data_IF_390212731903
#
_entry.id   IF_390212731903
#
_cell.length_a   1.000
_cell.length_b   1.000
_cell.length_c   1.000
_cell.angle_alpha   90.00
_cell.angle_beta   90.00
_cell.angle_gamma   90.00
#
_symmetry.space_group_name_H-M   'P 1'
#
loop_
_entity.id
_entity.type
_entity.pdbx_description
1 polymer ?
#
# COMPACT_ATOMS: atom_id res chain seq x y z
N UNK A 1 -6.17 -44.61 29.22
CA UNK A 1 -4.89 -43.02 28.97
C UNK A 1 -4.29 -42.54 27.98
N UNK A 2 -4.97 -41.71 27.25
CA UNK A 2 -4.46 -41.27 26.05
C UNK A 2 -3.60 -40.51 26.08
N UNK A 3 -2.85 -39.68 26.22
CA UNK A 3 -2.15 -38.98 26.11
C UNK A 3 -1.92 -37.57 25.11
N UNK A 4 -2.77 -37.39 24.42
CA UNK A 4 -2.96 -36.40 23.45
C UNK A 4 -1.67 -35.28 23.39
N UNK A 5 -0.75 -35.46 22.92
CA UNK A 5 0.54 -34.62 22.91
C UNK A 5 -0.19 -33.32 22.11
N UNK A 6 -0.38 -32.27 22.76
CA UNK A 6 -0.58 -30.98 21.75
C UNK A 6 0.93 -30.46 20.78
N UNK A 7 1.06 -30.96 20.01
CA UNK A 7 2.28 -30.53 19.23
C UNK A 7 1.67 -29.04 18.81
N UNK A 8 2.30 -27.75 19.50
CA UNK A 8 1.95 -26.61 19.50
C UNK A 8 3.10 -26.25 18.43
N UNK A 9 2.47 -26.38 17.19
CA UNK A 9 3.20 -25.58 15.75
C UNK A 9 3.24 -24.15 16.41
N UNK A 10 4.28 -23.64 17.09
CA UNK A 10 4.68 -21.86 17.07
C UNK A 10 4.71 -21.81 15.53
N UNK A 11 3.83 -21.47 15.18
CA UNK A 11 3.32 -20.84 14.04
C UNK A 11 4.15 -19.28 14.15
N UNK A 12 5.75 -18.80 13.40
CA UNK A 12 5.87 -17.39 13.81
C UNK A 12 4.98 -17.07 13.01
N UNK A 13 4.38 -16.01 13.63
CA UNK A 13 3.79 -14.98 13.50
C UNK A 13 4.55 -13.91 13.10
N UNK A 14 4.52 -13.67 11.58
CA UNK A 14 5.66 -12.87 11.16
C UNK A 14 4.46 -11.54 10.61
N UNK A 15 5.45 -10.25 11.57
CA UNK A 15 4.73 -8.77 11.00
C UNK A 15 4.67 -8.68 9.66
N UNK A 16 3.02 -8.65 8.93
CA UNK A 16 3.15 -8.25 7.92
C UNK A 16 2.81 -6.53 7.49
N UNK A 17 3.32 -6.12 6.66
CA UNK A 17 3.47 -4.71 6.43
C UNK A 17 1.57 -4.55 6.12
N UNK A 18 1.25 -2.72 6.39
CA UNK A 18 -0.04 -2.90 6.08
C UNK A 18 -0.48 -2.83 4.53
N UNK A 19 -1.39 -2.72 3.88
CA UNK A 19 -1.44 -2.91 2.13
C UNK A 19 -2.64 -2.39 2.38
N UNK A 20 -2.77 -1.51 0.88
CA UNK A 20 -4.33 -1.24 0.05
C UNK A 20 -5.01 -1.96 -0.38
N UNK A 21 -5.87 -1.91 -1.02
CA UNK A 21 -6.77 -2.87 -1.99
C UNK A 21 -6.48 -2.06 -3.02
N UNK A 22 -6.55 -1.05 -3.54
CA UNK A 22 -5.45 -0.69 -5.06
C UNK A 22 -3.82 -0.03 -4.92
N UNK A 23 -3.14 -0.58 -4.78
CA UNK A 23 -1.77 0.21 -4.87
C UNK A 23 -1.81 1.20 -6.14
N UNK A 24 -2.20 0.72 -7.01
CA UNK A 24 -1.96 1.75 -8.06
C UNK A 24 -2.55 3.38 -7.63
N UNK A 25 -3.46 3.85 -6.61
CA UNK A 25 -4.32 4.67 -6.44
C UNK A 25 -3.16 5.40 -5.15
N UNK A 26 -2.51 4.99 -4.36
CA UNK A 26 -2.11 5.12 -3.27
C UNK A 26 -0.26 5.53 -3.94
N UNK A 27 0.00 7.05 -3.89
CA UNK A 27 1.14 7.56 -4.51
C UNK A 27 2.57 6.75 -3.75
N UNK A 28 3.41 6.66 -4.55
CA UNK A 28 4.75 6.06 -4.19
C UNK A 28 4.29 4.88 -3.33
N UNK A 29 3.46 4.20 -3.08
CA UNK A 29 3.06 3.27 -1.85
C UNK A 29 3.51 2.01 -2.26
N UNK A 30 3.93 1.43 -3.70
CA UNK A 30 4.22 0.29 -4.71
C UNK A 30 5.97 0.90 -4.92
N UNK A 31 5.88 1.51 -5.22
CA UNK A 31 7.82 1.45 -5.68
C UNK A 31 8.25 2.91 -5.16
N UNK A 32 8.89 3.50 -4.91
CA UNK A 32 9.56 5.00 -4.75
C UNK A 32 9.66 5.33 -5.60
N UNK A 33 9.81 4.85 -7.06
CA UNK A 33 10.34 5.27 -8.18
C UNK A 33 9.35 6.11 -8.85
N UNK A 34 7.94 5.79 -8.06
CA UNK A 34 6.55 6.32 -8.57
C UNK A 34 6.54 7.83 -8.04
N UNK A 35 7.28 8.23 -7.00
CA UNK A 35 6.93 9.96 -6.49
C UNK A 35 6.89 10.67 -7.71
N UNK A 36 6.26 11.90 -8.22
CA UNK A 36 6.11 12.65 -9.15
C UNK A 36 5.90 11.82 -10.65
N UNK A 37 5.48 10.46 -10.28
CA UNK A 37 4.72 9.91 -11.93
C UNK A 37 3.96 10.63 -12.82
N UNK A 38 2.81 11.16 -12.13
CA UNK A 38 1.89 12.19 -12.28
C UNK A 38 2.17 13.47 -13.14
N UNK A 39 3.44 13.99 -12.89
CA UNK A 39 3.92 14.78 -13.64
C UNK A 39 2.76 16.17 -13.45
N UNK A 40 2.42 15.96 -11.84
CA UNK A 40 1.62 17.38 -11.17
C UNK A 40 2.03 17.21 -10.09
N UNK A 41 1.57 18.29 -9.25
CA UNK A 41 1.91 18.77 -7.69
C UNK A 41 0.35 17.67 -7.19
N UNK A 42 0.94 16.83 -6.66
CA UNK A 42 -0.24 15.47 -6.07
C UNK A 42 -0.30 15.47 -4.35
N UNK A 43 -1.25 15.85 -3.88
CA UNK A 43 -1.68 15.40 -2.32
C UNK A 43 -2.85 14.71 -2.38
N UNK A 44 -2.99 13.10 -1.60
CA UNK A 44 -3.78 12.58 -1.22
C UNK A 44 -3.83 11.91 -0.15
N UNK A 45 -5.35 11.42 0.55
CA UNK A 45 -6.00 11.11 1.42
C UNK A 45 -5.95 9.69 1.16
N UNK A 46 -6.05 8.61 1.97
CA UNK A 46 -6.14 7.11 1.57
C UNK A 46 -6.47 6.88 3.00
N UNK A 47 -7.61 6.00 2.81
CA UNK A 47 -8.47 5.04 4.61
C UNK A 47 -8.89 3.79 3.64
N UNK A 48 -8.34 3.47 4.96
CA UNK A 48 -8.86 1.66 4.59
C UNK A 48 -9.31 1.15 5.81
N UNK A 49 -10.54 0.30 5.94
CA UNK A 49 -11.33 -0.14 7.12
C UNK A 49 -11.16 -1.73 6.47
N UNK A 50 -10.64 -2.30 7.58
CA UNK A 50 -10.64 -3.97 7.09
C UNK A 50 -11.43 -4.51 8.14
N UNK A 51 -11.94 -5.58 7.71
CA UNK A 51 -12.65 -6.36 8.42
C UNK A 51 -14.07 -5.44 9.64
N UNK A 52 -14.64 -4.38 9.02
CA UNK A 52 -15.38 -4.16 10.32
C UNK A 52 -16.19 -4.52 11.24
N UNK A 53 -16.71 -6.05 10.70
CA UNK A 53 -17.32 -6.98 11.29
C UNK A 53 -16.89 -7.19 12.46
N UNK A 54 -15.49 -7.21 13.04
CA UNK A 54 -15.02 -7.79 13.96
C UNK A 54 -15.01 -6.44 14.90
N UNK A 55 -15.37 -6.80 16.51
CA UNK A 55 -15.01 -6.09 17.32
C UNK A 55 -14.11 -5.13 17.56
N UNK A 56 -12.96 -5.33 16.85
CA UNK A 56 -11.39 -4.43 16.61
C UNK A 56 -11.15 -4.56 15.04
N UNK A 57 -12.42 -3.59 14.36
CA UNK A 57 -11.60 -3.23 12.62
C UNK A 57 -9.91 -3.36 12.16
N UNK A 58 -9.38 -3.09 11.64
CA UNK A 58 -8.23 -2.61 11.37
C UNK A 58 -8.40 -1.65 10.45
N UNK A 59 -7.56 -0.24 10.86
CA UNK A 59 -7.54 1.02 9.97
C UNK A 59 -6.17 1.41 9.84
N UNK A 60 -6.06 1.77 8.56
CA UNK A 60 -5.21 2.29 8.06
C UNK A 60 -5.26 3.81 7.02
N UNK A 61 -4.54 4.69 7.42
CA UNK A 61 -4.64 6.37 6.67
C UNK A 61 -3.29 6.33 6.03
N UNK A 62 -3.13 7.32 4.99
CA UNK A 62 -1.79 7.50 4.56
C UNK A 62 -2.56 8.61 3.77
N UNK A 63 -1.63 9.66 4.42
CA UNK A 63 -1.46 10.94 3.41
C UNK A 63 -0.12 11.14 2.95
N UNK A 64 0.04 12.02 1.30
CA UNK A 64 0.97 11.27 0.92
C UNK A 64 1.09 13.07 0.07
N UNK A 65 2.26 13.14 -0.25
CA UNK A 65 2.13 14.38 -1.14
C UNK A 65 3.73 14.11 -2.03
N UNK A 66 3.77 14.82 -3.36
CA UNK A 66 4.48 14.64 -4.10
C UNK A 66 4.29 15.51 -5.37
N UNK A 67 6.08 16.03 -5.75
CA UNK A 67 5.66 17.14 -7.01
C UNK A 67 7.19 16.61 -7.75
N UNK A 68 7.16 16.96 -8.38
CA UNK A 68 8.53 17.37 -9.74
C UNK A 68 8.98 18.70 -8.89
N UNK A 69 10.40 18.75 -8.95
CA UNK A 69 11.45 19.78 -8.55
C UNK A 69 12.11 20.39 -9.66
N UNK A 70 12.64 19.44 -10.05
CA UNK A 70 13.51 20.27 -11.67
C UNK A 70 13.55 19.78 -12.69
N UNK A 71 12.65 20.82 -13.86
CA UNK A 71 12.96 19.85 -15.20
C UNK A 71 12.09 18.87 -15.46
N UNK A 72 10.93 18.32 -14.27
CA UNK A 72 10.27 16.96 -14.24
C UNK A 72 11.11 15.83 -13.98
N UNK A 73 13.01 15.66 -14.09
CA UNK A 73 13.64 14.86 -13.65
C UNK A 73 14.15 14.32 -12.21
N UNK A 74 13.81 15.35 -10.96
CA UNK A 74 13.73 15.40 -10.06
C UNK A 74 12.38 15.35 -9.49
N UNK A 75 12.08 14.59 -8.76
CA UNK A 75 10.60 14.25 -8.14
C UNK A 75 10.97 14.31 -6.40
N UNK A 76 10.31 14.63 -5.47
CA UNK A 76 10.15 14.51 -4.06
C UNK A 76 8.83 14.39 -3.45
N UNK A 77 8.69 13.63 -2.75
CA UNK A 77 7.58 13.23 -1.87
C UNK A 77 7.73 12.68 -0.52
N UNK A 78 6.62 13.06 0.03
CA UNK A 78 6.45 12.56 1.51
C UNK A 78 5.64 12.31 1.78
N UNK A 79 5.26 10.89 2.91
CA UNK A 79 4.37 10.86 3.70
C UNK A 79 3.78 10.60 4.95
N UNK A 80 2.62 10.37 5.59
CA UNK A 80 2.29 10.10 6.74
C UNK A 80 1.50 8.39 6.74
N UNK A 81 1.96 7.30 7.57
CA UNK A 81 1.23 6.38 7.24
C UNK A 81 0.36 6.40 9.16
N UNK A 82 -0.37 5.99 8.86
CA UNK A 82 -1.23 5.35 10.35
C UNK A 82 -1.78 4.16 10.46
N UNK A 83 -1.42 3.16 10.43
CA UNK A 83 -1.87 1.73 10.74
C UNK A 83 -2.17 1.20 12.51
N UNK A 84 -3.48 1.27 12.66
CA UNK A 84 -3.96 0.40 13.97
C UNK A 84 -4.08 -0.85 13.46
N UNK A 85 -3.95 -2.16 14.32
CA UNK A 85 -4.35 -3.50 14.27
C UNK A 85 -4.88 -3.68 15.62
N UNK A 86 -6.11 -3.75 15.51
CA UNK A 86 -7.45 -3.57 16.46
C UNK A 86 -6.94 -2.85 17.68
N UNK A 87 -7.01 -2.32 18.84
CA UNK A 87 -6.73 -1.56 19.61
C UNK A 87 -5.34 -1.76 20.59
N UNK A 88 -4.56 -2.72 19.64
CA UNK A 88 -3.79 -3.16 20.65
C UNK A 88 -2.17 -2.52 20.10
N UNK A 89 -2.38 -3.09 18.60
CA UNK A 89 -1.21 -2.50 17.92
C UNK A 89 -1.18 -1.26 17.51
N UNK A 90 -0.19 -0.64 17.26
CA UNK A 90 -0.46 0.80 16.25
C UNK A 90 1.13 1.10 15.37
N UNK A 91 0.89 1.25 14.39
CA UNK A 91 2.10 1.94 13.71
C UNK A 91 2.18 3.27 13.28
N UNK A 92 2.96 4.14 13.36
CA UNK A 92 3.11 5.70 12.73
C UNK A 92 4.71 5.13 11.78
N UNK A 93 4.32 6.28 10.87
CA UNK A 93 5.91 5.89 9.46
C UNK A 93 5.27 6.94 8.74
N UNK A 94 6.64 8.08 9.15
CA UNK A 94 6.93 9.17 8.50
C UNK A 94 8.28 8.85 7.45
N UNK A 95 7.46 9.35 6.10
CA UNK A 95 8.89 9.06 5.18
C UNK A 95 8.98 10.44 4.30
N UNK A 96 9.91 10.49 3.76
CA UNK A 96 10.61 10.85 2.21
C UNK A 96 10.68 10.29 1.35
N UNK A 97 10.79 10.93 0.10
CA UNK A 97 10.89 9.90 -1.31
C UNK A 97 11.51 10.91 -2.37
N UNK A 98 12.83 10.80 -2.74
CA UNK A 98 13.06 10.87 -3.69
C UNK A 98 13.19 10.05 -5.11
N UNK A 99 13.22 10.92 -6.03
CA UNK A 99 13.48 9.82 -7.46
C UNK A 99 13.77 10.81 -8.54
N UNK A 100 14.30 10.20 -9.45
CA UNK A 100 15.05 10.77 -10.84
C UNK A 100 14.74 9.65 -11.94
N UNK A 101 14.14 10.99 -12.73
CA UNK A 101 14.17 10.39 -14.01
C UNK A 101 15.08 10.47 -15.05
N UNK A 102 15.63 9.14 -16.06
CA UNK A 102 16.37 9.27 -16.92
C UNK A 102 15.73 9.10 -18.34
N UNK A 103 15.71 10.03 -19.27
CA UNK A 103 15.53 9.79 -20.41
C UNK A 103 16.83 8.53 -21.40
N UNK A 104 16.23 7.81 -21.46
CA UNK A 104 17.39 7.36 -22.45
C UNK A 104 16.95 6.92 -23.90
N UNK A 105 15.56 7.32 -24.37
CA UNK A 105 15.38 7.74 -25.86
C UNK A 105 14.37 8.21 -25.83
N UNK A 106 13.62 8.38 -27.10
CA UNK A 106 12.60 9.36 -27.22
C UNK A 106 11.31 9.16 -26.49
N UNK A 107 11.16 8.21 -26.32
CA UNK A 107 9.79 7.18 -25.68
C UNK A 107 10.33 6.28 -24.26
N UNK A 108 11.46 6.13 -23.95
CA UNK A 108 12.13 5.31 -22.91
C UNK A 108 12.88 5.77 -21.94
N UNK A 109 11.98 5.77 -20.82
CA UNK A 109 12.71 6.23 -19.39
C UNK A 109 12.74 4.96 -18.16
N UNK A 110 13.91 5.40 -17.44
CA UNK A 110 14.17 4.74 -16.05
C UNK A 110 14.04 5.73 -15.32
N UNK A 111 13.26 4.97 -14.12
CA UNK A 111 13.16 5.85 -12.99
C UNK A 111 13.71 5.39 -11.68
N UNK A 112 14.29 6.19 -11.33
CA UNK A 112 14.95 5.46 -9.68
C UNK A 112 14.52 6.38 -8.29
N UNK A 113 14.28 5.84 -7.50
CA UNK A 113 13.58 6.20 -6.34
C UNK A 113 14.01 5.74 -4.85
N UNK A 114 14.38 6.38 -3.83
CA UNK A 114 15.07 6.29 -3.07
C UNK A 114 14.08 6.62 -1.76
N UNK A 115 13.69 5.95 -1.06
CA UNK A 115 12.82 6.39 0.27
C UNK A 115 13.82 6.27 1.77
N UNK A 116 13.53 7.18 2.42
CA UNK A 116 13.88 6.93 3.94
C UNK A 116 12.49 7.29 4.78
N UNK A 117 12.36 6.58 5.87
CA UNK A 117 11.29 6.34 6.94
C UNK A 117 11.81 6.24 7.93
N UNK A 118 10.97 6.66 9.21
CA UNK A 118 10.98 6.49 10.30
C UNK A 118 9.74 6.13 10.81
N UNK A 119 9.57 4.89 11.74
CA UNK A 119 8.53 4.06 12.34
C UNK A 119 8.57 4.13 13.79
N UNK A 120 7.36 4.32 14.49
CA UNK A 120 7.51 4.15 15.37
C UNK A 120 6.30 4.00 15.94
N UNK A 121 6.25 3.21 16.38
CA UNK A 121 5.28 1.40 16.90
C UNK A 121 5.02 1.70 18.28
N UNK A 122 3.70 1.61 18.58
CA UNK A 122 3.09 1.32 19.89
C UNK A 122 2.37 -0.12 20.29
N UNK A 123 2.62 -0.50 21.57
CA UNK A 123 1.67 -1.96 21.99
C UNK A 123 0.91 -1.61 22.80
N UNK A 124 -0.55 -1.80 23.17
CA UNK A 124 -0.92 -1.36 24.40
C UNK A 124 -1.45 -3.03 24.98
N UNK A 125 -0.09 -3.07 25.35
CA UNK A 125 -0.13 -4.27 27.01
C UNK A 125 -1.12 -4.34 27.91
N UNK A 126 -1.87 -3.07 27.98
CA UNK A 126 -3.31 -3.40 28.87
C UNK A 126 -4.05 -3.74 28.36
N UNK A 127 -4.66 -3.95 26.70
CA UNK A 127 -5.49 -4.55 25.76
C UNK A 127 -5.46 -5.48 25.58
N UNK A 128 -3.99 -6.33 25.57
CA UNK A 128 -3.49 -7.62 25.41
C UNK A 128 -3.99 -8.85 27.34
N UNK A 129 -4.92 -9.56 26.59
CA UNK A 129 -4.68 -10.79 27.81
C UNK A 129 -4.32 -11.98 27.37
N UNK A 130 -3.33 -12.32 28.11
CA UNK A 130 -1.99 -13.30 28.37
C UNK A 130 -2.34 -14.82 28.33
N UNK A 131 -1.92 -15.98 27.99
CA UNK A 131 -2.77 -17.03 28.33
C UNK A 131 -2.04 -17.17 29.98
N UNK A 132 -1.91 -16.85 30.64
CA UNK A 132 -1.69 -16.92 32.56
C UNK A 132 -2.55 -16.14 33.02
N UNK A 133 -3.40 -15.70 32.45
CA UNK A 133 -4.45 -14.76 33.02
C UNK A 133 -5.30 -15.71 33.02
N UNK A 134 -6.02 -16.54 32.12
CA UNK A 134 -7.20 -17.80 32.17
C UNK A 134 -6.47 -18.44 33.24
N UNK A 135 -7.57 -18.66 34.41
CA UNK A 135 -7.46 -19.17 35.61
C UNK A 135 -8.43 -20.80 36.19
N UNK A 136 -9.37 -20.74 34.72
CA UNK A 136 -10.90 -21.79 34.74
C UNK A 136 -11.34 -21.40 33.38
N UNK A 137 -12.42 -22.11 33.59
CA UNK A 137 -13.46 -22.11 32.32
C UNK A 137 -14.17 -20.45 32.42
N UNK A 138 -13.68 -19.22 31.65
CA UNK A 138 -13.92 -18.26 31.97
C UNK A 138 -13.97 -16.90 32.81
N UNK A 139 -13.03 -17.42 33.53
CA UNK A 139 -12.01 -16.51 34.88
C UNK A 139 -10.97 -16.33 33.73
N UNK A 140 -10.75 -15.31 34.32
CA UNK A 140 -9.57 -13.65 33.86
C UNK A 140 -8.97 -13.16 35.25
N UNK A 141 -7.49 -13.67 35.26
CA UNK A 141 -7.30 -12.74 36.30
C UNK A 141 -6.40 -11.42 35.41
N UNK A 142 -6.76 -9.92 36.52
CA UNK A 142 -6.45 -8.93 36.22
C UNK A 142 -4.79 -8.99 36.16
N UNK A 143 -4.11 -9.50 36.24
CA UNK A 143 -2.90 -9.81 36.48
C UNK A 143 -1.81 -10.68 35.40
N UNK A 144 -0.55 -10.69 34.94
CA UNK A 144 0.15 -11.57 33.89
C UNK A 144 1.52 -11.54 34.58
N UNK A 145 2.39 -12.66 35.03
CA UNK A 145 3.61 -12.99 35.07
C UNK A 145 4.43 -12.32 33.94
N UNK A 146 3.65 -12.40 32.47
CA UNK A 146 4.37 -12.07 31.71
C UNK A 146 5.04 -10.66 31.49
N UNK A 147 6.16 -10.51 31.28
CA UNK A 147 7.05 -9.22 30.79
C UNK A 147 7.22 -9.20 29.63
N UNK A 148 6.92 -7.62 29.65
CA UNK A 148 7.60 -6.92 28.05
C UNK A 148 8.54 -5.70 28.62
N UNK A 149 9.53 -5.74 27.20
CA UNK A 149 10.70 -4.99 27.62
C UNK A 149 10.26 -3.41 27.13
N UNK A 150 9.21 -3.39 26.55
CA UNK A 150 8.81 -2.02 25.68
C UNK A 150 7.86 -2.04 25.39
N UNK A 151 7.00 -0.67 25.49
CA UNK A 151 5.70 -0.49 24.76
C UNK A 151 5.79 0.12 23.81
N UNK A 152 6.95 0.61 23.20
CA UNK A 152 7.09 1.48 21.99
C UNK A 152 8.52 0.86 21.26
N UNK A 153 8.34 1.48 20.03
CA UNK A 153 9.93 1.22 19.19
C UNK A 153 9.92 1.99 18.43
N UNK A 154 10.95 3.12 17.97
CA UNK A 154 11.11 4.15 17.03
C UNK A 154 12.67 3.30 16.64
N UNK A 155 12.47 3.20 14.82
CA UNK A 155 13.85 2.76 14.38
C UNK A 155 13.53 3.52 12.94
N UNK A 156 14.24 3.68 12.33
CA UNK A 156 14.95 4.40 10.72
C UNK A 156 15.08 2.76 9.94
N UNK A 157 14.06 3.33 8.56
CA UNK A 157 13.92 2.52 7.37
C UNK A 157 14.05 3.11 6.00
N UNK A 158 14.68 2.18 5.41
CA UNK A 158 15.15 2.45 3.83
C UNK A 158 14.42 1.38 2.60
N UNK A 159 13.94 2.27 1.66
CA UNK A 159 13.54 1.71 0.56
C UNK A 159 14.14 1.99 -0.56
N UNK A 160 14.49 1.35 -1.97
CA UNK A 160 15.13 1.54 -2.97
C UNK A 160 13.92 1.40 -3.96
N UNK A 161 13.88 2.10 -5.30
CA UNK A 161 13.15 1.18 -6.45
C UNK A 161 13.95 1.31 -8.01
N UNK A 162 13.10 1.16 -8.62
CA UNK A 162 13.72 0.88 -9.88
C UNK A 162 12.30 1.23 -10.61
N UNK A 163 12.31 1.85 -12.11
CA UNK A 163 10.76 1.47 -12.85
C UNK A 163 11.14 2.16 -14.57
N UNK A 164 10.98 0.91 -15.45
CA UNK A 164 11.28 1.12 -16.77
C UNK A 164 10.07 2.21 -17.37
N UNK A 165 10.21 3.22 -17.74
CA UNK A 165 8.77 3.39 -18.64
C UNK A 165 8.78 3.50 -19.72
N UNK A 166 7.80 2.70 -20.93
CA UNK A 166 7.26 3.13 -22.41
C UNK A 166 6.56 4.11 -22.58
N UNK A 167 6.89 4.81 -23.47
CA UNK A 167 6.12 6.33 -23.86
C UNK A 167 5.23 6.31 -22.19
N UNK A 168 3.82 5.88 -22.20
CA UNK A 168 2.78 6.27 -21.22
C UNK A 168 1.67 5.47 -21.47
N UNK A 169 2.44 3.96 -22.17
CA UNK A 169 1.38 2.76 -21.72
C UNK A 169 1.94 1.93 -21.17
N UNK A 170 2.89 1.35 -20.57
CA UNK A 170 4.00 0.64 -20.21
C UNK A 170 4.23 0.99 -19.17
N UNK A 171 4.55 0.52 -17.60
CA UNK A 171 5.84 0.66 -16.67
C UNK A 171 5.69 -0.78 -16.27
N UNK A 172 6.93 -0.75 -15.79
CA UNK A 172 7.99 -1.82 -15.14
C UNK A 172 8.64 -1.83 -14.03
N UNK A 173 8.12 -2.27 -13.05
CA UNK A 173 9.22 -1.97 -11.81
C UNK A 173 9.04 -2.98 -10.78
N UNK A 174 10.43 -2.54 -9.83
CA UNK A 174 10.64 -3.05 -9.22
C UNK A 174 11.02 -2.38 -7.79
N UNK A 175 10.59 -2.62 -6.35
CA UNK A 175 11.40 -2.09 -5.28
C UNK A 175 11.45 -2.76 -4.23
N UNK A 176 12.51 -2.71 -3.71
CA UNK A 176 12.81 -3.35 -2.26
C UNK A 176 12.60 -2.08 -0.97
N UNK A 177 11.80 -2.76 -0.05
CA UNK A 177 11.51 -2.18 1.19
C UNK A 177 12.50 -3.00 2.52
N UNK A 178 12.23 -2.15 3.32
CA UNK A 178 13.45 -2.58 4.42
C UNK A 178 14.69 -3.45 4.44
N UNK A 179 15.25 -2.56 3.38
CA UNK A 179 16.80 -2.53 3.35
C UNK A 179 17.73 -2.78 4.55
N UNK A 180 17.64 -2.12 5.04
CA UNK A 180 18.52 -2.12 6.45
C UNK A 180 18.06 -3.33 7.66
N UNK A 181 16.72 -3.60 7.37
CA UNK A 181 16.23 -4.79 8.00
C UNK A 181 16.10 -4.43 9.27
N UNK A 182 15.67 -3.79 10.04
CA UNK A 182 15.67 -3.10 11.50
C UNK A 182 14.79 -4.16 12.40
N UNK A 183 15.61 -3.53 13.51
CA UNK A 183 14.51 -4.41 14.42
C UNK A 183 13.10 -3.77 15.20
N UNK A 184 12.14 -4.74 14.88
CA UNK A 184 11.10 -3.72 14.78
C UNK A 184 10.39 -4.89 16.54
N UNK A 185 11.32 -5.62 17.14
CA UNK A 185 10.38 -6.21 18.71
C UNK A 185 10.55 -5.68 19.85
N UNK A 186 9.34 -5.92 20.34
CA UNK A 186 8.88 -5.67 21.93
C UNK A 186 9.40 -6.26 22.77
N UNK A 187 10.10 -7.24 22.98
CA UNK A 187 10.89 -8.09 23.60
C UNK A 187 12.11 -7.73 23.37
N UNK A 188 13.19 -8.32 24.58
CA UNK A 188 14.42 -9.18 23.74
C UNK A 188 15.02 -10.34 23.11
N UNK A 189 15.42 -9.60 22.07
CA UNK A 189 15.90 -11.26 21.14
C UNK A 189 14.92 -10.78 20.25
N UNK A 190 16.04 -10.52 18.77
CA UNK A 190 16.23 -9.32 17.57
C UNK A 190 14.35 -9.98 17.28
N UNK A 191 14.01 -9.54 16.80
CA UNK A 191 12.51 -9.55 15.50
C UNK A 191 13.29 -8.90 13.91
N UNK A 192 13.59 -8.87 13.38
CA UNK A 192 14.39 -8.46 12.52
C UNK A 192 13.07 -8.14 11.77
N UNK A 193 12.62 -6.85 10.77
CA UNK A 193 11.35 -6.76 10.29
C UNK A 193 12.16 -7.26 8.50
N UNK A 194 11.33 -7.67 7.64
CA UNK A 194 11.78 -8.75 7.00
C UNK A 194 11.86 -7.92 5.72
N UNK A 195 12.97 -7.81 4.59
CA UNK A 195 12.67 -7.12 3.25
C UNK A 195 11.61 -7.45 2.71
N UNK A 196 10.78 -6.67 1.99
CA UNK A 196 9.79 -7.02 1.35
C UNK A 196 10.02 -6.70 -0.23
N UNK A 197 10.06 -7.30 -1.12
CA UNK A 197 10.08 -6.96 -2.42
C UNK A 197 8.83 -7.05 -2.87
N UNK A 198 8.77 -6.06 -4.18
CA UNK A 198 7.40 -5.37 -4.78
C UNK A 198 7.77 -5.56 -6.56
N UNK A 199 7.80 -6.51 -7.38
CA UNK A 199 7.39 -6.23 -8.62
C UNK A 199 5.61 -5.93 -9.21
N UNK A 200 5.74 -4.80 -10.40
CA UNK A 200 5.05 -4.60 -10.68
C UNK A 200 4.87 -4.18 -12.68
N UNK A 201 3.82 -4.71 -12.89
CA UNK A 201 3.63 -3.92 -14.58
C UNK A 201 2.15 -3.17 -14.50
N UNK A 202 2.03 -2.22 -15.14
CA UNK A 202 1.02 -1.35 -15.20
C UNK A 202 1.13 -0.77 -16.72
N UNK A 203 0.00 -1.48 -17.18
CA UNK A 203 -0.30 -0.71 -18.90
C UNK A 203 -1.82 -0.16 -19.00
N UNK A 204 -1.30 1.20 -19.81
CA UNK A 204 -2.27 2.01 -20.08
C UNK A 204 -2.49 2.22 -21.69
N UNK A 205 -3.88 2.05 -22.01
CA UNK A 205 -4.25 2.34 -23.41
C UNK A 205 -5.10 3.60 -23.32
N UNK A 206 -5.01 4.67 -24.13
CA UNK A 206 -6.12 5.31 -24.79
C UNK A 206 -6.72 4.90 -25.31
N UNK A 207 -8.52 4.64 -25.29
CA UNK A 207 -9.43 4.73 -25.71
C UNK A 207 -10.39 6.07 -26.72
N UNK A 208 -9.78 6.15 -27.75
CA UNK A 208 -10.02 7.03 -29.13
C UNK A 208 -11.35 7.01 -29.00
N UNK A 209 -12.18 7.56 -28.24
CA UNK A 209 -13.47 7.17 -28.29
C UNK A 209 -13.94 9.40 -28.95
N UNK A 210 -14.57 8.97 -29.99
CA UNK A 210 -14.97 10.48 -30.87
C UNK A 210 -16.21 10.80 -30.06
N UNK A 211 -16.04 11.65 -29.11
CA UNK A 211 -17.26 12.39 -28.27
C UNK A 211 -16.74 13.42 -27.83
N UNK A 212 -16.97 14.58 -28.18
CA UNK A 212 -16.78 16.25 -28.43
C UNK A 212 -16.79 16.76 -26.77
N UNK A 213 -16.12 16.68 -26.24
CA UNK A 213 -15.89 17.35 -25.10
C UNK A 213 -14.15 17.41 -24.86
N UNK A 214 -13.43 17.91 -25.17
CA UNK A 214 -12.13 18.24 -25.46
C UNK A 214 -11.56 19.08 -24.05
N UNK A 215 -11.26 18.51 -23.01
CA UNK A 215 -9.87 18.66 -21.81
C UNK A 215 -8.64 18.83 -22.49
N UNK A 216 -8.25 20.03 -22.31
CA UNK A 216 -6.53 19.99 -22.43
C UNK A 216 -5.90 19.42 -21.57
N UNK A 217 -5.46 18.14 -21.59
CA UNK A 217 -4.17 18.03 -21.30
C UNK A 217 -4.30 16.13 -20.62
N UNK A 218 -5.55 15.20 -20.41
CA UNK A 218 -5.77 14.37 -20.16
C UNK A 218 -6.90 13.55 -20.89
N UNK A 219 -5.99 12.62 -21.61
CA UNK A 219 -7.13 11.57 -22.43
C UNK A 219 -8.17 10.87 -21.70
N UNK A 220 -8.86 11.45 -22.41
CA UNK A 220 -10.34 11.62 -21.58
C UNK A 220 -11.40 9.95 -21.15
N UNK A 221 -10.86 9.26 -21.97
CA UNK A 221 -10.77 7.75 -22.06
C UNK A 221 -9.76 6.82 -21.78
N UNK A 222 -9.69 6.17 -20.94
CA UNK A 222 -8.35 5.78 -21.16
C UNK A 222 -9.35 3.79 -20.96
N UNK A 223 -8.32 2.58 -20.88
CA UNK A 223 -8.36 1.15 -20.26
C UNK A 223 -7.12 1.21 -19.81
N UNK A 224 -6.93 0.68 -18.07
CA UNK A 224 -5.94 0.27 -17.27
C UNK A 224 -5.83 -1.25 -16.89
N UNK A 225 -4.50 -1.96 -17.13
CA UNK A 225 -4.55 -2.99 -16.21
C UNK A 225 -3.28 -2.81 -15.39
N UNK A 226 -3.37 -3.76 -14.34
CA UNK A 226 -2.14 -3.84 -13.63
C UNK A 226 -2.09 -5.34 -12.92
N UNK A 227 -0.78 -5.52 -12.78
CA UNK A 227 -0.19 -7.04 -12.42
C UNK A 227 0.78 -6.47 -11.16
N UNK A 228 0.73 -6.80 -10.24
CA UNK A 228 1.71 -7.15 -9.10
C UNK A 228 1.89 -7.87 -8.48
N UNK A 229 3.32 -8.14 -8.09
CA UNK A 229 3.69 -9.39 -7.06
C UNK A 229 4.53 -8.90 -5.99
N UNK A 230 3.90 -9.23 -4.66
CA UNK A 230 4.95 -8.91 -3.64
C UNK A 230 5.02 -10.00 -2.35
N UNK A 231 7.09 -10.27 -1.88
CA UNK A 231 6.71 -10.67 -0.95
C UNK A 231 7.38 -10.02 0.07
N UNK A 232 7.37 -10.45 1.18
CA UNK A 232 8.25 -10.39 2.40
C UNK A 232 8.22 -11.92 3.26
N UNK A 233 8.98 -11.76 3.64
CA UNK A 233 9.27 -13.44 4.56
C UNK A 233 8.57 -14.17 3.64
N UNK A 234 7.67 -15.62 4.21
CA UNK A 234 6.69 -16.21 3.85
C UNK A 234 6.15 -16.02 3.05
N UNK A 235 5.46 -14.90 3.19
CA UNK A 235 4.06 -13.85 2.77
C UNK A 235 4.20 -13.95 0.92
N UNK A 236 3.52 -13.94 0.60
CA UNK A 236 3.53 -13.71 -0.68
C UNK A 236 1.87 -13.58 -1.34
N UNK A 237 2.18 -12.44 -2.08
CA UNK A 237 0.96 -11.89 -2.44
C UNK A 237 0.79 -11.87 -4.00
N UNK A 238 -0.19 -11.90 -4.94
CA UNK A 238 -0.09 -11.59 -5.87
C UNK A 238 -2.07 -10.87 -6.31
N UNK A 239 -1.53 -9.72 -6.78
CA UNK A 239 -2.74 -8.92 -7.26
C UNK A 239 -2.96 -8.73 -9.56
N UNK A 240 -3.94 -8.57 -9.28
CA UNK A 240 -4.07 -8.43 -10.82
C UNK A 240 -5.73 -7.70 -10.62
N UNK A 241 -5.49 -6.30 -11.55
CA UNK A 241 -6.85 -5.55 -11.95
C UNK A 241 -6.34 -5.08 -13.14
N UNK A 242 -7.77 -4.73 -13.63
CA UNK A 242 -8.32 -4.26 -14.61
C UNK A 242 -9.36 -2.78 -14.59
N UNK A 243 -9.67 -1.89 -15.58
CA UNK A 243 -10.63 -0.80 -15.48
C UNK A 243 -10.69 0.35 -16.15
N UNK A 244 -11.84 0.57 -16.01
CA UNK A 244 -12.00 1.93 -17.80
C UNK A 244 -12.10 3.20 -17.13
N UNK A 245 -11.59 4.14 -17.43
CA UNK A 245 -11.98 5.27 -17.28
C UNK A 245 -12.78 5.80 -18.85
N UNK A 246 -13.56 6.53 -18.34
CA UNK A 246 -14.87 6.99 -18.81
C UNK A 246 -15.56 8.60 -18.45
N UNK A 247 -14.15 9.19 -18.20
CA UNK A 247 -14.56 10.82 -17.80
C UNK A 247 -16.08 11.11 -17.41
N UNK A 248 -16.49 11.55 -16.49
CA UNK A 248 -15.75 11.43 -14.94
C UNK A 248 -15.33 10.09 -14.11
N UNK A 249 -16.29 9.39 -14.93
CA UNK A 249 -16.32 8.35 -14.28
C UNK A 249 -15.17 7.10 -14.57
N UNK A 250 -14.82 6.23 -13.43
CA UNK A 250 -13.35 5.77 -13.34
C UNK A 250 -14.15 4.33 -12.69
N UNK A 251 -14.00 2.72 -13.26
CA UNK A 251 -14.28 1.76 -12.98
C UNK A 251 -13.36 0.53 -12.69
N UNK A 252 -13.63 0.06 -11.99
CA UNK A 252 -12.48 -1.46 -11.83
C UNK A 252 -12.91 -2.10 -11.25
N UNK A 253 -12.26 -3.74 -11.80
CA UNK A 253 -12.28 -4.75 -10.93
C UNK A 253 -10.60 -5.05 -10.63
N UNK A 254 -10.68 -6.02 -9.60
CA UNK A 254 -9.32 -6.36 -9.41
C UNK A 254 -9.44 -8.10 -8.10
N UNK A 255 -8.57 -8.81 -8.58
CA UNK A 255 -8.58 -10.33 -7.84
C UNK A 255 -7.26 -9.71 -7.24
N UNK A 256 -6.99 -10.61 -5.96
CA UNK A 256 -5.89 -10.62 -5.20
C UNK A 256 -5.95 -11.96 -4.75
N UNK A 257 -4.89 -12.68 -4.38
CA UNK A 257 -4.66 -13.92 -3.78
C UNK A 257 -3.07 -13.84 -3.13
N UNK A 258 -3.14 -14.52 -1.72
CA UNK A 258 -2.33 -14.48 -0.81
C UNK A 258 -1.68 -16.44 -1.04
N UNK A 259 -0.66 -16.39 -0.26
CA UNK A 259 -0.11 -18.49 0.02
C UNK A 259 -1.07 -18.88 1.09
N UNK A 260 -1.99 -17.88 1.42
CA UNK A 260 -2.65 -18.77 2.33
C UNK A 260 -4.14 -19.22 2.10
N UNK A 261 -4.24 -19.00 0.28
CA UNK A 261 -5.68 -19.19 0.02
C UNK A 261 -6.81 -18.13 0.39
N UNK A 262 -5.77 -16.85 0.92
CA UNK A 262 -7.49 -15.88 1.03
C UNK A 262 -6.97 -14.69 -0.24
N UNK A 263 -8.56 -14.96 -1.01
CA UNK A 263 -8.68 -14.64 -2.19
C UNK A 263 -9.35 -13.54 -2.08
N UNK A 264 -9.33 -12.35 -2.68
CA UNK A 264 -10.33 -11.10 -2.39
C UNK A 264 -10.86 -10.92 -4.26
N UNK A 265 -11.98 -10.20 -4.40
CA UNK A 265 -12.46 -9.68 -5.21
C UNK A 265 -12.97 -8.36 -5.07
N UNK A 266 -12.01 -7.32 -5.58
CA UNK A 266 -12.38 -5.85 -5.61
C UNK A 266 -13.07 -5.17 -6.30
N UNK A 267 -13.91 -4.67 -5.72
CA UNK A 267 -14.52 -3.34 -6.87
C UNK A 267 -14.35 -2.06 -6.73
N UNK A 268 -13.91 -1.42 -7.98
CA UNK A 268 -13.92 0.08 -7.51
C UNK A 268 -14.39 0.85 -8.37
N UNK A 269 -14.74 1.95 -7.87
CA UNK A 269 -15.77 3.23 -8.71
C UNK A 269 -15.18 4.36 -7.91
N UNK A 270 -14.67 5.16 -9.17
CA UNK A 270 -13.99 6.74 -8.54
C UNK A 270 -14.55 7.84 -9.52
N UNK A 271 -14.39 8.89 -8.98
CA UNK A 271 -14.94 10.12 -10.03
C UNK A 271 -14.21 11.47 -10.04
N UNK A 272 -13.93 12.00 -11.04
CA UNK A 272 -12.49 12.95 -11.42
C UNK A 272 -13.41 14.34 -11.96
N UNK A 273 -13.48 15.30 -10.88
CA UNK A 273 -13.90 16.99 -11.15
C UNK A 273 -12.84 18.01 -11.09
N UNK A 274 -12.49 18.56 -11.97
CA UNK A 274 -11.08 19.87 -11.73
C UNK A 274 -9.99 19.11 -10.64
N UNK A 275 -9.33 18.29 -11.10
CA UNK A 275 -8.04 17.75 -10.13
C UNK A 275 -8.40 17.32 -9.17
N UNK A 276 -9.80 17.19 -8.65
CA UNK A 276 -9.76 16.10 -7.57
C UNK A 276 -10.67 15.01 -8.31
N UNK A 277 -9.83 13.61 -7.08
CA UNK A 277 -10.26 12.64 -7.56
C UNK A 277 -10.86 12.08 -6.22
N UNK A 278 -11.76 11.21 -6.53
CA UNK A 278 -12.03 10.27 -5.57
C UNK A 278 -12.73 8.79 -5.60
N UNK A 279 -12.06 7.68 -4.84
CA UNK A 279 -12.25 6.65 -5.10
C UNK A 279 -12.97 5.96 -3.87
N UNK A 280 -13.95 4.69 -4.03
CA UNK A 280 -14.27 3.85 -3.07
C UNK A 280 -14.12 2.38 -3.75
N UNK A 281 -13.40 1.72 -2.90
CA UNK A 281 -13.12 0.23 -3.25
C UNK A 281 -13.65 -0.34 -1.89
N UNK A 282 -14.33 -1.60 -2.80
CA UNK A 282 -15.32 -2.45 -1.68
C UNK A 282 -14.83 -3.61 -2.19
N UNK A 283 -13.79 -4.56 -1.23
CA UNK A 283 -13.03 -6.23 -1.55
C UNK A 283 -13.81 -6.88 -0.61
N UNK A 284 -14.35 -7.84 -1.32
CA UNK A 284 -14.79 -8.88 -0.72
C UNK A 284 -13.86 -10.36 -0.53
N UNK A 285 -13.73 -11.10 0.53
CA UNK A 285 -13.19 -12.17 0.96
C UNK A 285 -13.53 -13.17 0.39
N UNK A 286 -13.39 -13.61 -0.25
CA UNK A 286 -14.25 -15.51 -0.91
C UNK A 286 -13.20 -15.97 -0.46
N UNK A 287 -12.21 -16.39 0.20
CA UNK A 287 -11.85 -17.63 0.80
C UNK A 287 -12.40 -18.14 2.03
N UNK A 288 -12.42 -19.53 1.69
CA UNK A 288 -13.09 -20.60 2.80
C UNK A 288 -13.16 -20.22 4.64
N UNK A 289 -12.19 -19.73 4.80
CA UNK A 289 -11.34 -19.06 6.03
C UNK A 289 -12.02 -18.12 6.38
N UNK A 290 -12.60 -16.74 5.63
CA UNK A 290 -13.23 -15.96 6.04
C UNK A 290 -13.89 -15.24 4.77
N UNK A 291 -14.56 -16.66 4.78
CA UNK A 291 -16.72 -16.34 4.15
C UNK A 291 -16.85 -14.92 4.21
N UNK A 292 -17.37 -14.04 3.48
CA UNK A 292 -18.80 -13.01 4.25
C UNK A 292 -17.92 -11.71 4.76
N UNK A 293 -16.56 -11.93 4.80
CA UNK A 293 -15.84 -10.50 5.43
C UNK A 293 -15.96 -9.81 3.91
N UNK A 294 -15.76 -8.36 4.69
CA UNK A 294 -15.63 -7.14 3.64
C UNK A 294 -14.58 -6.05 3.94
N UNK A 295 -14.36 -5.40 2.82
CA UNK A 295 -13.46 -4.17 3.57
C UNK A 295 -13.44 -2.96 2.95
N UNK A 296 -13.35 -2.08 3.25
CA UNK A 296 -13.61 -0.70 2.49
C UNK A 296 -12.30 0.30 1.85
N UNK A 297 -11.93 0.84 1.25
CA UNK A 297 -11.30 1.87 1.12
C UNK A 297 -11.96 2.87 0.47
N UNK A 298 -11.25 4.27 1.13
CA UNK A 298 -11.85 5.27 0.50
C UNK A 298 -10.17 6.16 0.16
N UNK A 299 -10.48 6.47 -1.21
CA UNK A 299 -9.22 7.74 -1.71
C UNK A 299 -9.61 9.06 -2.33
N UNK A 300 -8.78 10.04 -1.68
CA UNK A 300 -9.07 11.22 -2.21
C UNK A 300 -7.85 11.86 -2.48
N UNK A 301 -7.80 11.96 -3.96
CA UNK A 301 -6.42 12.60 -4.63
C UNK A 301 -6.64 13.97 -5.23
N UNK A 302 -5.99 14.71 -5.07
CA UNK A 302 -5.91 16.29 -5.36
C UNK A 302 -4.91 16.49 -6.08
N UNK A 303 -4.79 16.89 -7.69
CA UNK A 303 -3.53 17.07 -8.77
C UNK A 303 -3.58 18.60 -9.01
N UNK A 304 -2.79 19.40 -8.98
CA UNK A 304 -2.55 20.98 -9.69
C UNK A 304 -1.59 20.32 -10.71
N UNK A 305 -2.06 20.87 -12.06
CA UNK A 305 -0.98 20.50 -13.69
C UNK A 305 -0.21 21.38 -13.29
N UNK A 306 1.26 21.23 -13.60
CA UNK A 306 2.11 22.38 -13.91
C UNK A 306 1.60 22.97 -15.38
N UNK A 307 1.97 24.84 -15.23
CA UNK A 307 1.84 25.18 -16.32
C UNK A 307 2.20 25.39 -17.38
N UNK A 308 3.54 24.63 -17.85
CA UNK A 308 4.09 24.34 -18.76
C UNK A 308 4.39 22.91 -19.29
N UNK A 309 4.32 22.51 -20.58
CA UNK A 309 4.39 21.33 -21.45
C UNK A 309 5.88 20.92 -21.13
N UNK A 310 6.40 19.96 -20.10
CA UNK A 310 7.57 19.65 -20.04
C UNK A 310 7.95 17.83 -20.47
N UNK A 311 8.69 17.58 -21.10
CA UNK A 311 8.73 15.70 -21.82
C UNK A 311 9.32 15.04 -21.27
N UNK A 312 7.95 14.86 -19.91
CA UNK A 312 8.16 13.51 -19.09
C UNK A 312 6.97 12.38 -19.38
N UNK A 313 6.82 11.32 -19.13
CA UNK A 313 6.03 10.47 -19.46
C UNK A 313 4.79 10.43 -18.43
N UNK A 314 3.44 10.90 -18.75
CA UNK A 314 2.72 10.87 -17.49
C UNK A 314 2.24 9.79 -17.36
N UNK A 315 2.47 8.58 -15.53
CA UNK A 315 2.27 7.79 -15.61
C UNK A 315 0.67 8.41 -14.74
N UNK A 316 -0.28 7.70 -15.49
CA UNK A 316 -1.56 8.43 -14.85
C UNK A 316 -2.17 6.83 -14.20
N UNK A 317 -2.55 7.66 -12.98
CA UNK A 317 -3.45 6.04 -12.17
C UNK A 317 -4.61 6.86 -11.52
#
# INVERSE_FOLDING_TARGET
MIVCVLALAVSSAFAQDYTFSNHNIVPFSLNPAQAGAANTIRASVNYRMQWPMLSNAYHTVRLSYDMNVYRQMCSVGAFYSYDQMSNVYKVNEFGAVYAHTIKCADKHFIRLGLQGSVFYNVVDWKSVTFGDQYVGVGDITPYSVEKYDFSSRTFFDFAVGASYVFQNHLTVGFAVYHVAQPDNGFVRGSQVLHRKYVGHVNFIQDLKLNHGLRSKGFSDNYFFANLTYQQQADFKQAYIGAGVCFQPIILGVSFKTDVQEVHTVSFMLGGYYKGFQLYYIFDLFTSRKKNGSWSNEISFIYTLPYKKKDLCPVVYW
#
